data_IF_239528649603
#
_entry.id   IF_239528649603
#
_cell.length_a   1.000
_cell.length_b   1.000
_cell.length_c   1.000
_cell.angle_alpha   90.00
_cell.angle_beta   90.00
_cell.angle_gamma   90.00
#
_symmetry.space_group_name_H-M   'P 1'
#
loop_
_entity.id
_entity.type
_entity.pdbx_description
1 polymer ?
#
# COMPACT_ATOMS: atom_id res chain seq x y z
N UNK A 1 -0.93 -12.71 16.84
CA UNK A 1 -1.31 -11.57 15.59
C UNK A 1 -0.45 -10.26 16.17
N UNK A 2 0.33 -9.86 15.44
CA UNK A 2 1.39 -8.68 15.57
C UNK A 2 0.68 -7.75 15.00
N UNK A 3 0.14 -7.14 15.39
CA UNK A 3 -0.06 -6.02 14.16
C UNK A 3 1.12 -5.13 14.11
N UNK A 4 1.49 -5.01 12.76
CA UNK A 4 2.28 -4.01 12.14
C UNK A 4 1.67 -2.72 12.47
N UNK A 5 2.16 -2.14 13.43
CA UNK A 5 1.62 -0.63 13.81
C UNK A 5 2.39 0.06 12.92
N UNK A 6 1.62 0.07 10.99
CA UNK A 6 2.36 1.36 10.97
C UNK A 6 1.81 2.53 11.11
N UNK A 7 3.02 3.75 12.14
CA UNK A 7 2.96 4.77 12.47
C UNK A 7 2.29 5.59 10.53
N UNK A 8 1.00 6.49 11.34
CA UNK A 8 0.65 7.17 10.07
C UNK A 8 1.42 8.15 9.68
N UNK A 9 2.26 8.27 8.56
CA UNK A 9 3.32 9.70 8.53
C UNK A 9 3.07 10.91 8.83
N UNK A 10 3.21 11.99 9.31
CA UNK A 10 2.65 13.31 8.08
C UNK A 10 2.95 13.16 6.82
N UNK A 11 2.70 12.79 5.88
CA UNK A 11 2.96 11.99 4.45
C UNK A 11 1.70 12.31 3.23
N UNK A 12 2.08 11.83 2.33
CA UNK A 12 1.02 11.86 1.15
C UNK A 12 -0.10 11.16 1.44
N UNK A 13 -0.41 10.01 2.39
CA UNK A 13 -1.42 9.25 3.04
C UNK A 13 -2.71 10.21 3.83
N UNK A 14 -3.86 9.97 4.09
CA UNK A 14 -4.83 10.64 4.80
C UNK A 14 -4.82 8.95 5.84
N UNK A 15 -5.24 9.57 7.01
CA UNK A 15 -4.88 8.69 8.17
C UNK A 15 -5.98 7.52 8.25
N UNK A 16 -7.23 7.78 6.81
CA UNK A 16 -8.06 6.75 6.74
C UNK A 16 -7.78 6.15 5.50
N UNK A 17 -6.61 6.24 4.62
CA UNK A 17 -6.49 5.48 3.95
C UNK A 17 -5.67 4.16 3.96
N UNK A 18 -5.29 3.39 2.76
CA UNK A 18 -4.77 2.05 3.39
C UNK A 18 -3.18 2.41 3.28
N UNK A 19 -2.18 1.80 3.96
CA UNK A 19 -0.73 1.93 4.12
C UNK A 19 0.03 1.65 2.60
N UNK A 20 0.85 1.92 2.31
CA UNK A 20 1.47 1.80 1.13
C UNK A 20 1.92 0.41 0.49
N UNK A 21 2.11 -0.52 1.73
CA UNK A 21 1.93 -1.72 1.09
C UNK A 21 1.51 -2.75 2.27
N UNK A 22 1.56 -4.24 1.96
CA UNK A 22 0.98 -4.63 2.51
C UNK A 22 1.77 -6.11 2.79
N UNK A 23 1.96 -7.07 4.42
CA UNK A 23 2.77 -8.26 4.27
C UNK A 23 1.85 -9.16 4.19
N UNK A 24 1.67 -10.30 4.06
CA UNK A 24 0.97 -11.39 3.45
C UNK A 24 1.59 -12.68 4.22
N UNK A 25 1.48 -13.31 5.08
CA UNK A 25 2.31 -14.94 5.67
C UNK A 25 3.60 -14.40 6.50
N UNK A 26 3.22 -13.02 7.52
CA UNK A 26 4.22 -12.57 7.79
C UNK A 26 5.03 -14.13 8.53
N UNK A 27 4.18 -15.18 9.29
CA UNK A 27 4.97 -16.28 9.72
C UNK A 27 5.15 -17.43 9.20
N UNK A 28 4.94 -17.54 7.46
CA UNK A 28 5.63 -18.66 6.70
C UNK A 28 7.05 -19.22 7.05
N UNK A 29 6.77 -20.72 7.19
CA UNK A 29 7.82 -21.21 7.09
C UNK A 29 8.71 -21.62 6.25
N UNK A 30 8.37 -20.82 5.00
CA UNK A 30 9.30 -21.19 3.76
C UNK A 30 10.32 -20.07 3.87
N UNK A 31 11.52 -20.65 3.43
CA UNK A 31 13.08 -19.05 3.20
C UNK A 31 12.78 -18.43 2.27
N UNK A 32 11.61 -18.40 1.65
CA UNK A 32 11.49 -17.45 0.29
C UNK A 32 10.83 -16.71 0.39
N UNK A 33 11.35 -15.34 0.26
CA UNK A 33 10.71 -13.65 0.33
C UNK A 33 9.82 -13.73 -1.16
N UNK A 34 8.85 -13.24 -0.77
CA UNK A 34 8.23 -12.39 -2.27
C UNK A 34 8.13 -10.75 -2.11
N UNK A 35 8.48 -10.64 -3.19
CA UNK A 35 8.17 -8.85 -3.36
C UNK A 35 7.20 -8.61 -4.65
N UNK A 36 6.58 -7.37 -4.61
CA UNK A 36 5.97 -7.18 -5.73
C UNK A 36 5.53 -5.71 -5.70
N UNK A 37 5.97 -4.93 -6.18
CA UNK A 37 6.08 -2.96 -6.30
C UNK A 37 4.72 -2.76 -6.85
N UNK A 38 4.54 -3.61 -8.25
CA UNK A 38 3.41 -3.45 -9.13
C UNK A 38 2.07 -3.98 -8.14
N UNK A 39 1.92 -4.27 -7.44
CA UNK A 39 0.89 -4.87 -6.63
C UNK A 39 -0.84 -4.16 -6.91
N UNK A 40 -0.48 -2.90 -6.89
CA UNK A 40 -1.60 -1.95 -6.86
C UNK A 40 -1.75 -0.67 -8.31
N UNK A 41 -3.21 -0.19 -8.14
CA UNK A 41 -2.80 0.65 -9.23
C UNK A 41 -3.58 1.72 -8.27
N UNK A 42 -3.56 1.60 -6.88
CA UNK A 42 -4.63 2.69 -6.49
C UNK A 42 -3.29 3.85 -6.36
N UNK A 43 -4.11 5.25 -6.21
CA UNK A 43 -3.66 6.45 -6.37
C UNK A 43 -4.25 6.94 -5.28
N UNK A 44 -2.66 7.48 -4.44
CA UNK A 44 -3.27 8.64 -2.98
C UNK A 44 -4.66 9.53 -3.38
N UNK A 45 -5.50 9.55 -2.13
CA UNK A 45 -6.63 10.84 -2.17
C UNK A 45 -6.00 12.04 -2.91
N UNK A 46 -4.91 12.07 -2.25
CA UNK A 46 -4.00 13.46 -2.13
C UNK A 46 -3.51 13.91 -3.66
N UNK A 47 -2.89 13.11 -4.50
CA UNK A 47 -2.51 13.17 -6.14
C UNK A 47 -4.03 13.30 -7.06
N UNK A 48 -5.12 12.83 -6.49
CA UNK A 48 -6.76 12.75 -7.15
C UNK A 48 -6.20 11.64 -8.67
N UNK A 49 -6.75 12.37 -9.50
CA UNK A 49 -6.48 11.47 -10.83
C UNK A 49 -4.86 11.09 -11.51
N UNK A 50 -4.03 12.02 -10.92
CA UNK A 50 -3.00 12.40 -11.37
C UNK A 50 -3.08 13.25 -13.01
N UNK A 51 -4.49 13.89 -13.42
CA UNK A 51 -4.41 14.79 -14.48
C UNK A 51 -4.90 13.73 -15.46
N UNK A 52 -5.06 12.02 -15.27
CA UNK A 52 -5.74 11.03 -16.30
C UNK A 52 -7.13 10.71 -16.29
N UNK A 53 -7.68 10.61 -17.52
CA UNK A 53 -9.22 10.05 -17.88
C UNK A 53 -8.91 8.65 -16.86
N UNK A 54 -10.33 8.44 -16.37
CA UNK A 54 -10.95 7.18 -15.82
C UNK A 54 -10.25 5.91 -16.66
N UNK A 55 -10.50 5.46 -18.02
CA UNK A 55 -9.86 4.57 -18.56
C UNK A 55 -8.20 4.09 -18.53
N UNK A 56 -7.22 4.97 -17.69
CA UNK A 56 -6.06 5.02 -17.42
C UNK A 56 -5.68 4.39 -15.94
N UNK A 57 -6.69 4.83 -15.59
CA UNK A 57 -7.06 4.70 -13.90
C UNK A 57 -7.09 2.83 -13.51
#
# INVERSE_FOLDING_TARGET
>A
MVAVTQQAPSGLLAADEAAPYEVLEVEAASPVILACDHASNRVPRALKDLGLANEHL
#
